data_IF_898945974153
#
_entry.id   IF_898945974153
#
_cell.length_a   1.000
_cell.length_b   1.000
_cell.length_c   1.000
_cell.angle_alpha   90.00
_cell.angle_beta   90.00
_cell.angle_gamma   90.00
#
_symmetry.space_group_name_H-M   'P 1'
#
loop_
_entity.id
_entity.type
_entity.pdbx_description
1 polymer ?
#
# COMPACT_ATOMS: atom_id res chain seq x y z
N UNK A 1 1.26 -3.72 -7.04
CA UNK A 1 0.34 -2.91 -6.40
C UNK A 1 -1.04 -4.26 -6.08
N UNK A 2 -1.44 -4.68 -7.13
CA UNK A 2 -2.89 -5.40 -6.37
C UNK A 2 -3.18 -5.88 -5.28
N UNK A 3 -1.64 -6.86 -5.35
CA UNK A 3 -0.87 -7.74 -4.12
C UNK A 3 -1.16 -6.94 -2.81
N UNK A 4 -0.51 -6.21 -3.05
CA UNK A 4 -0.19 -5.38 -1.69
C UNK A 4 -1.44 -4.87 -1.24
N UNK A 5 -2.67 -3.99 -2.42
CA UNK A 5 -4.24 -3.71 -2.06
C UNK A 5 -4.68 -4.72 -1.21
N UNK A 6 -4.40 -6.14 -1.56
CA UNK A 6 -5.29 -7.28 -1.15
C UNK A 6 -4.72 -7.41 0.24
N UNK A 7 -3.47 -7.90 0.75
CA UNK A 7 -3.14 -7.86 1.77
C UNK A 7 -3.26 -6.97 2.47
N UNK A 8 -3.31 -5.75 2.33
CA UNK A 8 -3.43 -4.30 3.39
C UNK A 8 -5.25 -4.48 3.70
N UNK A 9 -5.64 -4.46 2.67
CA UNK A 9 -7.21 -4.81 3.09
C UNK A 9 -7.18 -6.06 4.32
N UNK A 10 -6.95 -7.46 3.70
CA UNK A 10 -6.75 -8.16 4.88
C UNK A 10 -6.62 -7.61 6.17
N UNK A 11 -5.39 -7.35 6.14
CA UNK A 11 -4.34 -6.49 7.51
C UNK A 11 -5.42 -5.87 8.23
N UNK A 12 -6.33 -4.83 7.40
CA UNK A 12 -7.19 -4.40 8.50
C UNK A 12 -8.28 -4.64 9.20
N UNK A 13 -8.92 -5.66 8.69
CA UNK A 13 -10.00 -6.67 8.54
C UNK A 13 -9.63 -7.05 9.60
N UNK A 14 -8.28 -8.40 9.97
CA UNK A 14 -7.61 -8.31 11.12
C UNK A 14 -7.86 -7.70 12.50
N UNK A 15 -6.60 -6.50 11.88
CA UNK A 15 -6.64 -5.44 12.69
C UNK A 15 -7.94 -5.30 13.68
N UNK A 16 -9.02 -5.21 13.19
CA UNK A 16 -10.10 -4.96 13.49
C UNK A 16 -11.11 -5.70 14.09
N UNK A 17 -10.82 -7.48 14.12
CA UNK A 17 -10.85 -8.09 14.98
C UNK A 17 -10.51 -8.12 16.16
N UNK A 18 -9.28 -7.05 16.43
CA UNK A 18 -8.77 -7.25 18.02
C UNK A 18 -9.35 -6.26 18.69
N UNK A 19 -9.77 -6.20 19.55
CA UNK A 19 -9.66 -4.83 21.03
C UNK A 19 -8.76 -4.57 21.68
N UNK A 20 -8.37 -3.69 21.29
CA UNK A 20 -6.60 -3.05 21.81
C UNK A 20 -7.28 -2.28 23.08
N UNK A 21 -7.33 -2.46 24.53
CA UNK A 21 -7.27 -1.93 25.54
C UNK A 21 -6.31 -0.90 25.78
N UNK A 22 -7.16 0.37 26.05
CA UNK A 22 -6.76 1.58 26.76
C UNK A 22 -6.56 2.02 27.98
N UNK A 23 -5.46 2.70 28.66
CA UNK A 23 -6.17 3.30 30.12
C UNK A 23 -7.27 4.48 29.92
N UNK A 24 -7.98 4.22 30.60
CA UNK A 24 -9.19 5.06 30.67
C UNK A 24 -8.47 6.56 31.10
N UNK A 25 -8.08 6.44 32.17
CA UNK A 25 -7.51 7.55 32.89
C UNK A 25 -6.44 8.63 31.68
N UNK A 26 -6.37 8.03 30.51
CA UNK A 26 -5.25 8.70 29.92
C UNK A 26 -6.24 9.10 28.27
N UNK A 27 -7.07 8.75 28.24
CA UNK A 27 -8.02 8.77 26.76
C UNK A 27 -9.49 8.83 27.42
N UNK A 28 -9.69 10.11 28.31
CA UNK A 28 -10.88 10.57 28.39
C UNK A 28 -11.77 9.12 28.72
N UNK A 29 -12.06 8.18 29.43
CA UNK A 29 -12.93 7.22 29.67
C UNK A 29 -13.23 5.91 28.32
N UNK A 30 -11.92 6.39 27.39
CA UNK A 30 -12.40 5.22 26.36
C UNK A 30 -11.87 3.83 26.84
N UNK A 31 -12.60 2.63 27.02
CA UNK A 31 -11.94 1.34 27.08
C UNK A 31 -10.79 0.69 25.87
N UNK A 32 -11.35 1.05 24.68
CA UNK A 32 -10.85 0.16 23.73
C UNK A 32 -10.40 1.44 22.67
N UNK A 33 -9.73 0.75 21.69
CA UNK A 33 -9.43 1.91 20.82
C UNK A 33 -10.01 1.78 19.54
N UNK A 34 -10.54 2.79 19.40
CA UNK A 34 -12.18 2.35 18.28
C UNK A 34 -10.96 2.72 16.84
N UNK A 35 -10.95 1.37 16.08
CA UNK A 35 -10.63 1.27 14.36
C UNK A 35 -11.75 1.37 13.86
N UNK A 36 -12.05 1.95 13.01
CA UNK A 36 -13.05 2.47 12.05
C UNK A 36 -12.16 2.49 10.63
N UNK A 37 -12.97 1.63 9.78
CA UNK A 37 -12.73 1.57 8.38
C UNK A 37 -13.43 1.66 7.16
N UNK A 38 -12.48 3.23 6.82
CA UNK A 38 -13.75 3.51 5.44
C UNK A 38 -13.05 2.69 4.46
N UNK A 39 -14.14 2.54 3.52
CA UNK A 39 -13.62 1.78 2.17
C UNK A 39 -13.10 2.92 1.28
N UNK A 40 -13.27 4.30 1.25
CA UNK A 40 -13.36 5.44 0.47
C UNK A 40 -11.34 5.41 0.30
N UNK A 41 -11.37 5.42 1.78
CA UNK A 41 -9.64 5.81 1.90
C UNK A 41 -8.78 4.76 1.16
N UNK A 42 -9.25 2.97 1.13
CA UNK A 42 -8.45 2.21 0.71
C UNK A 42 -8.27 2.66 -1.18
N UNK A 43 -9.69 3.38 -1.51
CA UNK A 43 -9.80 3.42 -2.74
C UNK A 43 -8.69 5.08 -3.20
N UNK A 44 -8.90 5.97 -2.25
CA UNK A 44 -7.69 6.79 -2.52
C UNK A 44 -6.47 6.07 -2.76
N UNK A 45 -5.93 5.67 -1.54
CA UNK A 45 -4.61 4.56 -1.37
C UNK A 45 -4.39 3.96 -2.56
N UNK A 46 -5.10 3.74 -3.34
CA UNK A 46 -5.05 2.65 -4.46
C UNK A 46 -4.96 3.33 -5.67
N UNK A 47 -5.57 4.61 -5.77
CA UNK A 47 -5.35 5.52 -7.04
C UNK A 47 -4.24 5.90 -6.90
N UNK A 48 -3.41 6.56 -5.45
CA UNK A 48 -2.64 6.78 -5.15
C UNK A 48 -0.92 6.25 -5.60
N UNK A 49 -1.02 5.03 -5.14
CA UNK A 49 -0.24 4.06 -5.06
C UNK A 49 -0.13 3.23 -6.66
N UNK A 50 -1.24 3.61 -7.36
CA UNK A 50 -1.11 3.40 -8.69
C UNK A 50 -0.65 4.41 -9.74
N UNK A 51 -0.59 5.58 -9.27
CA UNK A 51 -0.34 6.82 -10.06
C UNK A 51 1.38 6.71 -9.39
N UNK A 52 2.27 6.33 -8.54
CA UNK A 52 3.24 6.35 -8.29
C UNK A 52 4.01 4.86 -8.48
N UNK A 53 3.09 4.04 -9.03
CA UNK A 53 3.97 2.72 -9.55
C UNK A 53 4.02 2.95 -11.17
N UNK A 54 3.15 3.65 -11.74
CA UNK A 54 3.19 3.92 -13.69
C UNK A 54 4.65 4.85 -13.47
N UNK A 55 4.68 5.70 -12.50
CA UNK A 55 6.04 6.92 -12.89
C UNK A 55 7.38 5.68 -12.75
N UNK A 56 7.15 4.60 -11.33
CA UNK A 56 8.34 3.87 -10.79
C UNK A 56 8.68 2.77 -12.50
N UNK A 57 7.53 2.53 -12.61
CA UNK A 57 7.65 1.26 -13.32
C UNK A 57 8.02 1.84 -14.98
N UNK A 58 7.41 3.06 -15.31
CA UNK A 58 7.41 3.61 -16.99
C UNK A 58 8.79 4.10 -17.23
N UNK A 59 9.93 4.62 -16.12
CA UNK A 59 10.88 5.35 -16.58
C UNK A 59 11.70 3.84 -16.56
N UNK A 60 11.96 3.07 -15.78
CA UNK A 60 12.96 2.31 -16.30
C UNK A 60 12.36 1.25 -17.48
N UNK A 61 11.06 1.12 -17.87
CA UNK A 61 10.29 0.46 -19.00
C UNK A 61 11.10 1.05 -20.26
N UNK A 62 10.58 2.62 -20.13
CA UNK A 62 11.12 3.20 -21.22
C UNK A 62 12.47 2.86 -21.22
N UNK A 63 13.85 3.54 -20.75
CA UNK A 63 15.01 3.01 -21.17
C UNK A 63 15.82 1.59 -21.36
N UNK A 64 14.86 0.73 -20.75
CA UNK A 64 15.12 -0.99 -21.13
C UNK A 64 14.92 -0.92 -22.30
N UNK A 65 13.00 -0.15 -23.44
CA UNK A 65 12.87 -0.59 -24.61
C UNK A 65 13.67 0.35 -25.29
N UNK A 66 14.42 1.54 -25.13
CA UNK A 66 15.63 2.13 -25.59
C UNK A 66 17.02 1.29 -25.80
N UNK A 67 17.20 0.74 -25.11
CA UNK A 67 18.65 -0.40 -25.15
C UNK A 67 18.71 -0.99 -26.45
N UNK A 68 20.03 -0.59 -27.08
CA UNK A 68 20.51 -1.46 -28.48
C UNK A 68 20.40 -2.66 -27.91
N UNK A 69 19.83 -3.58 -28.73
CA UNK A 69 19.92 -5.29 -28.72
C UNK A 69 21.70 -5.57 -28.59
N UNK A 70 22.78 -4.75 -29.38
CA UNK A 70 24.14 -5.63 -29.63
C UNK A 70 24.67 -5.44 -28.06
N UNK A 71 24.35 -3.63 -27.34
CA UNK A 71 24.77 -3.37 -26.21
C UNK A 71 23.83 -4.63 -24.86
N UNK A 72 22.91 -4.60 -25.40
CA UNK A 72 22.08 -5.89 -23.99
C UNK A 72 22.96 -7.23 -24.63
N UNK A 73 23.50 -7.68 -24.93
CA UNK A 73 24.01 -9.26 -25.23
C UNK A 73 25.66 -9.44 -25.32
N UNK A 74 26.05 -7.99 -25.94
CA UNK A 74 27.36 -7.59 -24.48
C UNK A 74 27.52 -7.43 -23.37
N UNK A 75 26.03 -7.19 -22.79
CA UNK A 75 26.61 -6.96 -21.41
C UNK A 75 25.75 -7.59 -20.50
N UNK A 76 25.01 -9.12 -20.86
CA UNK A 76 24.35 -10.31 -20.54
C UNK A 76 25.27 -11.20 -20.06
#
# INVERSE_FOLDING_TARGET
>A
MVLGAILGYISIIALQSYEIEVPPETYFGLQTLPLEVDPLNFVYAAFFAFIVNIFSGVYPARKAAKLDPVKAIENA
#
